data_IF_497212279719
#
_entry.id   IF_497212279719
#
_cell.length_a   1.000
_cell.length_b   1.000
_cell.length_c   1.000
_cell.angle_alpha   90.00
_cell.angle_beta   90.00
_cell.angle_gamma   90.00
#
_symmetry.space_group_name_H-M   'P 1'
#
loop_
_entity.id
_entity.type
_entity.pdbx_description
1 polymer ?
#
# COMPACT_ATOMS: atom_id res chain seq x y z
N UNK A 1 -15.36 12.49 0.99
CA UNK A 1 -15.62 11.21 0.36
C UNK A 1 -15.03 10.21 1.14
N UNK A 2 -15.33 9.06 0.86
CA UNK A 2 -14.74 7.78 1.69
C UNK A 2 -13.87 6.92 0.81
N UNK A 3 -12.33 6.66 1.44
CA UNK A 3 -11.63 5.35 1.46
C UNK A 3 -12.18 3.90 1.58
N UNK A 4 -12.14 3.44 0.88
CA UNK A 4 -12.32 1.85 1.06
C UNK A 4 -10.72 0.96 0.54
N UNK A 5 -10.39 0.40 2.11
CA UNK A 5 -9.15 -0.71 1.42
C UNK A 5 -9.65 -2.00 2.21
N UNK A 6 -9.87 -2.46 0.74
CA UNK A 6 -9.94 -4.27 0.88
C UNK A 6 -8.41 -4.59 0.85
N UNK A 7 -8.24 -5.86 1.70
CA UNK A 7 -6.79 -6.60 1.54
C UNK A 7 -7.09 -7.53 2.61
N UNK A 8 -6.44 -8.68 1.33
CA UNK A 8 -6.41 -10.12 1.48
C UNK A 8 -5.24 -10.46 2.09
N UNK A 9 -4.69 -10.98 2.94
CA UNK A 9 -3.34 -11.14 3.62
C UNK A 9 -3.00 -12.53 3.84
N UNK A 10 -2.19 -12.67 2.97
CA UNK A 10 -1.62 -14.25 3.43
C UNK A 10 -0.53 -14.63 4.25
N UNK A 11 -0.15 -14.72 5.43
CA UNK A 11 0.88 -14.85 6.29
C UNK A 11 1.25 -15.83 6.76
N UNK A 12 2.28 -16.61 7.07
CA UNK A 12 2.38 -18.15 8.03
C UNK A 12 1.42 -19.38 7.47
N UNK A 13 0.73 -19.00 6.63
CA UNK A 13 -0.45 -19.79 6.48
C UNK A 13 -1.73 -20.13 6.88
N UNK A 14 -1.85 -18.61 7.64
CA UNK A 14 -2.90 -17.79 7.78
C UNK A 14 -3.36 -16.78 6.96
N UNK A 15 -4.87 -16.52 6.72
CA UNK A 15 -4.94 -15.71 5.51
C UNK A 15 -5.88 -14.61 6.69
N UNK A 16 -6.20 -13.43 6.40
CA UNK A 16 -6.57 -12.31 6.52
C UNK A 16 -7.37 -11.29 5.87
N UNK A 17 -8.37 -11.17 6.46
CA UNK A 17 -9.39 -10.40 5.37
C UNK A 17 -9.45 -9.07 5.87
N UNK A 18 -9.20 -8.15 5.46
CA UNK A 18 -9.30 -6.42 6.32
C UNK A 18 -10.14 -5.65 5.11
N UNK A 19 -11.12 -5.08 5.75
CA UNK A 19 -11.87 -4.30 5.10
C UNK A 19 -12.11 -2.85 6.04
N UNK A 20 -11.42 -1.59 5.26
CA UNK A 20 -11.52 -0.59 6.37
C UNK A 20 -11.77 0.02 5.27
N UNK A 21 -12.36 1.62 5.92
CA UNK A 21 -13.42 2.98 5.38
C UNK A 21 -12.96 4.16 6.16
N UNK A 22 -12.38 5.14 5.65
CA UNK A 22 -11.96 6.36 6.01
C UNK A 22 -12.14 7.56 5.39
N UNK A 23 -12.61 8.34 6.19
CA UNK A 23 -12.55 9.68 5.06
C UNK A 23 -11.55 10.03 4.68
N UNK A 24 -11.44 10.89 3.48
CA UNK A 24 -10.19 10.89 2.76
C UNK A 24 -10.70 12.28 1.53
N UNK A 25 -9.83 12.81 1.23
CA UNK A 25 -9.23 14.13 0.31
C UNK A 25 -8.84 13.25 -0.78
N UNK A 26 -9.39 13.41 -2.31
CA UNK A 26 -9.02 13.24 -3.15
C UNK A 26 -8.18 14.53 -4.33
N UNK A 27 -7.23 14.65 -4.35
CA UNK A 27 -6.44 15.66 -5.54
C UNK A 27 -6.08 15.04 -6.46
N UNK A 28 -5.62 15.75 -7.67
CA UNK A 28 -5.00 15.74 -8.70
C UNK A 28 -4.02 16.36 -8.89
N UNK A 29 -2.40 16.18 -9.29
CA UNK A 29 -1.32 17.24 -10.02
C UNK A 29 -0.36 16.63 -10.95
N UNK A 30 -0.81 17.16 -12.16
CA UNK A 30 -0.45 16.42 -12.86
C UNK A 30 -1.23 14.98 -13.35
N UNK A 31 -0.24 14.44 -13.58
CA UNK A 31 -0.54 12.90 -13.85
C UNK A 31 -0.38 12.19 -12.38
N UNK A 32 0.05 12.49 -11.34
CA UNK A 32 -0.11 11.92 -9.80
C UNK A 32 -1.89 11.92 -9.10
N UNK A 33 -2.58 11.22 -8.79
CA UNK A 33 -3.29 11.35 -7.75
C UNK A 33 -2.91 11.33 -6.62
N UNK A 34 -3.64 11.87 -5.62
CA UNK A 34 -3.47 11.73 -4.14
C UNK A 34 -4.26 11.42 -3.53
N UNK A 35 -4.66 10.43 -2.31
CA UNK A 35 -5.58 10.48 -1.53
C UNK A 35 -5.32 10.67 0.01
N UNK A 36 -5.38 11.09 0.48
CA UNK A 36 -5.44 11.90 1.88
C UNK A 36 -6.37 11.69 3.38
N UNK A 37 -5.68 10.34 4.03
CA UNK A 37 -6.96 9.95 5.16
C UNK A 37 -5.91 9.90 6.28
N UNK A 38 -6.54 9.78 7.73
CA UNK A 38 -6.57 9.17 8.81
C UNK A 38 -6.67 8.01 9.09
N UNK A 39 -6.06 7.11 9.26
CA UNK A 39 -6.23 5.82 9.84
C UNK A 39 -6.92 5.22 11.04
N UNK A 40 -6.70 4.23 11.72
CA UNK A 40 -7.44 3.73 13.20
C UNK A 40 -6.53 4.51 13.82
N UNK A 41 -5.09 4.49 14.30
CA UNK A 41 -4.02 4.98 14.81
C UNK A 41 -4.13 6.43 14.93
N UNK A 42 -5.28 7.16 14.19
CA UNK A 42 -5.16 8.70 13.86
C UNK A 42 -3.89 9.40 13.05
N UNK A 43 -3.47 8.47 12.23
CA UNK A 43 -1.99 9.02 11.70
C UNK A 43 -2.40 9.27 10.25
N UNK A 44 -1.84 10.23 9.86
CA UNK A 44 -1.73 10.23 8.19
C UNK A 44 -1.35 10.06 7.36
N UNK A 45 -1.73 9.25 6.57
CA UNK A 45 -1.62 8.32 5.36
C UNK A 45 -1.89 9.47 4.19
N UNK A 46 -0.78 9.16 3.39
CA UNK A 46 -0.71 9.83 1.93
C UNK A 46 -0.58 8.85 0.90
N UNK A 47 -1.62 8.08 0.04
CA UNK A 47 -1.39 7.40 -0.90
C UNK A 47 -0.77 8.35 -2.26
N UNK A 48 0.13 8.50 -3.02
CA UNK A 48 0.61 8.99 -4.70
C UNK A 48 0.66 7.87 -5.31
N UNK A 49 -0.21 8.17 -6.70
CA UNK A 49 -0.15 7.15 -7.40
C UNK A 49 -0.50 7.79 -8.93
N UNK A 50 0.25 6.85 -9.99
CA UNK A 50 -0.31 6.82 -11.33
C UNK A 50 -0.42 5.84 -11.63
N UNK A 51 -0.68 5.04 -12.95
CA UNK A 51 -0.96 4.03 -13.72
C UNK A 51 0.67 3.16 -14.25
N UNK A 52 1.29 3.58 -13.12
CA UNK A 52 2.78 2.67 -13.29
C UNK A 52 3.21 2.29 -11.49
N UNK A 53 2.77 3.17 -10.56
CA UNK A 53 3.48 3.51 -9.30
C UNK A 53 2.41 3.86 -8.53
N UNK A 54 2.19 3.42 -7.51
CA UNK A 54 1.81 3.54 -5.82
C UNK A 54 3.31 3.90 -4.88
N UNK A 55 3.18 5.41 -4.09
CA UNK A 55 3.73 5.37 -2.91
C UNK A 55 2.78 5.98 -1.87
N UNK A 56 3.19 4.71 -0.74
CA UNK A 56 2.17 5.00 0.71
C UNK A 56 3.44 5.70 1.44
N UNK A 57 3.15 6.37 2.03
CA UNK A 57 3.23 7.48 3.02
C UNK A 57 2.64 7.29 4.52
N UNK A 58 2.82 6.74 5.35
CA UNK A 58 2.23 6.68 6.50
C UNK A 58 3.14 7.93 7.83
N UNK A 59 2.54 8.75 8.24
CA UNK A 59 3.12 10.20 9.26
C UNK A 59 2.76 9.12 10.36
N UNK A 60 3.56 7.97 11.06
CA UNK A 60 4.11 7.29 12.00
C UNK A 60 5.22 8.12 12.77
N UNK A 61 5.35 7.53 13.43
CA UNK A 61 6.33 8.16 14.87
C UNK A 61 7.45 6.97 15.03
N UNK A 62 8.43 5.96 14.52
CA UNK A 62 9.28 6.73 13.14
C UNK A 62 8.14 6.75 11.85
N UNK A 63 8.50 7.53 10.85
CA UNK A 63 7.39 7.60 9.72
C UNK A 63 7.54 6.29 8.62
N UNK A 64 7.18 5.78 7.69
CA UNK A 64 7.22 4.84 7.00
C UNK A 64 6.47 5.22 5.63
N UNK A 65 7.32 4.54 4.71
CA UNK A 65 7.05 4.51 3.63
C UNK A 65 7.48 3.46 2.59
N UNK A 66 6.35 2.98 1.99
CA UNK A 66 6.30 1.76 1.13
C UNK A 66 5.98 2.38 -0.45
N UNK A 67 6.41 1.53 -1.65
CA UNK A 67 6.57 1.71 -2.89
C UNK A 67 6.06 0.72 -3.38
N UNK A 68 5.62 0.65 -4.43
CA UNK A 68 5.07 -0.21 -5.56
C UNK A 68 5.05 0.07 -6.50
N UNK A 69 6.17 -0.72 -7.63
CA UNK A 69 6.22 -0.42 -8.78
C UNK A 69 5.92 -1.52 -9.62
N UNK A 70 4.64 -1.27 -10.87
CA UNK A 70 3.84 -2.07 -11.72
C UNK A 70 5.30 -3.41 -11.85
N UNK A 71 4.78 -4.44 -11.53
CA UNK A 71 5.39 -5.41 -12.83
C UNK A 71 6.97 -5.40 -12.09
N UNK A 72 7.33 -5.06 -11.06
CA UNK A 72 8.57 -4.92 -10.49
C UNK A 72 8.73 -4.74 -8.84
N UNK A 73 10.59 -4.38 -8.63
CA UNK A 73 10.48 -4.70 -7.20
C UNK A 73 11.31 -3.01 -6.65
N UNK A 74 10.99 -3.88 -5.20
CA UNK A 74 11.32 -1.92 -4.87
C UNK A 74 11.92 -2.40 -3.43
N UNK A 75 12.52 -1.99 -2.70
CA UNK A 75 13.67 -2.07 -1.45
C UNK A 75 13.01 -1.18 -0.56
N UNK A 76 12.38 -1.49 0.80
CA UNK A 76 11.48 -0.59 1.76
C UNK A 76 11.57 -0.83 2.48
N UNK A 77 12.08 0.33 3.44
CA UNK A 77 12.42 0.31 4.97
C UNK A 77 10.76 0.36 6.01
N UNK A 78 10.56 -1.01 6.87
CA UNK A 78 9.83 -1.12 7.43
C UNK A 78 10.24 -1.11 9.09
N UNK A 79 9.68 -0.22 9.91
CA UNK A 79 9.99 0.33 11.45
C UNK A 79 9.20 -0.63 12.17
N UNK A 80 9.98 -1.46 12.54
CA UNK A 80 8.87 -2.62 13.59
C UNK A 80 9.39 -2.36 15.10
N UNK A 81 9.07 -2.97 16.29
CA UNK A 81 9.59 -2.66 17.54
C UNK A 81 10.51 -3.54 17.80
N UNK A 82 11.77 -3.93 17.10
CA UNK A 82 13.20 -4.27 17.54
C UNK A 82 13.58 -3.29 16.29
N UNK A 83 13.40 -2.09 15.65
CA UNK A 83 14.19 -1.60 14.86
C UNK A 83 13.83 -1.53 13.52
N UNK A 84 14.73 -0.82 12.45
CA UNK A 84 14.23 -0.76 11.00
C UNK A 84 14.62 -1.90 10.46
N UNK A 85 14.08 -2.91 9.58
CA UNK A 85 14.13 -4.12 8.85
C UNK A 85 13.90 -3.50 7.20
N UNK A 86 14.61 -4.36 6.43
CA UNK A 86 14.51 -3.85 5.32
C UNK A 86 13.67 -4.67 4.35
N UNK A 87 12.94 -4.53 3.16
CA UNK A 87 12.07 -5.93 2.63
C UNK A 87 12.21 -5.09 1.15
N UNK A 88 11.72 -6.50 0.45
CA UNK A 88 11.29 -6.04 -0.91
C UNK A 88 10.11 -6.28 -1.25
N UNK A 89 9.55 -5.25 -1.42
CA UNK A 89 7.94 -5.05 -2.32
C UNK A 89 8.12 -5.73 -3.62
N UNK A 90 7.30 -7.18 -3.86
CA UNK A 90 7.60 -7.67 -5.17
C UNK A 90 6.15 -7.47 -5.81
N UNK A 91 5.47 -6.55 -6.77
CA UNK A 91 4.20 -6.37 -7.49
C UNK A 91 4.72 -6.82 -8.58
N UNK A 92 3.24 -7.94 -8.57
CA UNK A 92 2.74 -8.87 -9.51
C UNK A 92 1.60 -8.03 -10.35
N UNK A 93 0.86 -7.76 -9.84
CA UNK A 93 -0.18 -6.75 -10.19
C UNK A 93 -0.42 -5.69 -9.96
N UNK A 94 -0.69 -4.69 -10.86
CA UNK A 94 -1.01 -3.24 -10.48
C UNK A 94 -1.87 -2.38 -11.34
N UNK A 95 -2.62 -1.71 -11.70
CA UNK A 95 -4.15 -1.60 -11.91
C UNK A 95 -5.01 -0.41 -11.68
N UNK A 96 -4.54 0.93 -12.07
CA UNK A 96 -5.57 1.66 -11.39
C UNK A 96 -6.55 2.08 -12.38
N UNK A 97 -8.19 2.31 -12.42
CA UNK A 97 -8.92 2.89 -12.92
C UNK A 97 -9.56 3.95 -12.44
N UNK A 98 -9.58 4.65 -13.08
CA UNK A 98 -9.68 6.31 -12.43
C UNK A 98 -11.41 6.64 -12.98
N UNK A 99 -12.42 5.54 -13.69
CA UNK A 99 -13.54 6.33 -13.73
C UNK A 99 -13.97 5.17 -12.98
N UNK A 100 -13.53 4.10 -12.54
CA UNK A 100 -14.40 3.40 -11.47
C UNK A 100 -13.83 4.29 -9.99
N UNK A 101 -12.82 4.53 -10.07
CA UNK A 101 -11.94 5.70 -8.98
C UNK A 101 -11.80 4.24 -8.03
N UNK A 102 -11.20 3.01 -8.46
CA UNK A 102 -10.23 1.99 -8.25
C UNK A 102 -8.72 1.61 -8.79
N UNK A 103 -8.07 1.50 -7.71
CA UNK A 103 -6.54 0.96 -7.58
C UNK A 103 -6.25 -0.66 -7.13
N UNK A 104 -6.10 -1.28 -7.64
CA UNK A 104 -6.11 -2.64 -7.54
C UNK A 104 -4.28 -3.14 -7.64
N UNK A 105 -3.71 -3.60 -6.56
CA UNK A 105 -2.40 -3.91 -6.52
C UNK A 105 -2.40 -5.17 -5.97
N UNK A 106 -1.48 -6.30 -6.07
CA UNK A 106 -1.07 -8.13 -5.80
C UNK A 106 0.83 -7.88 -5.47
N UNK A 107 0.91 -7.32 -4.60
CA UNK A 107 2.15 -7.77 -4.34
C UNK A 107 2.75 -8.69 -3.27
N UNK A 108 4.06 -9.60 -3.00
CA UNK A 108 4.81 -9.77 -2.04
C UNK A 108 5.55 -8.98 -1.21
N UNK A 109 5.73 -9.14 0.05
CA UNK A 109 6.62 -8.40 1.23
C UNK A 109 7.78 -9.72 1.06
N UNK A 110 8.90 -9.84 0.29
CA UNK A 110 10.16 -10.25 0.82
C UNK A 110 11.04 -9.87 1.37
N UNK A 111 12.01 -11.11 2.01
CA UNK A 111 13.51 -10.70 2.42
C UNK A 111 14.13 -10.05 1.52
N UNK A 112 15.22 -9.28 2.08
CA UNK A 112 16.04 -8.66 0.61
C UNK A 112 17.20 -9.70 -0.01
N UNK A 113 17.64 -10.75 0.16
CA UNK A 113 18.14 -11.97 -0.15
C UNK A 113 16.77 -12.66 -1.24
N UNK A 114 15.65 -12.20 -1.13
CA UNK A 114 14.50 -12.96 -2.04
C UNK A 114 14.10 -14.43 -1.51
N UNK A 115 14.55 -15.08 -0.84
CA UNK A 115 14.67 -16.33 -0.49
C UNK A 115 13.19 -16.83 0.08
N UNK A 116 12.68 -15.69 0.91
CA UNK A 116 11.17 -15.76 1.92
C UNK A 116 10.36 -14.82 1.48
N UNK A 117 9.58 -15.83 1.28
CA UNK A 117 8.29 -14.52 1.81
C UNK A 117 7.84 -14.58 2.66
N UNK A 118 7.76 -13.14 3.12
CA UNK A 118 6.99 -12.71 4.13
C UNK A 118 5.66 -12.42 4.15
N UNK A 119 5.13 -11.74 3.53
CA UNK A 119 3.59 -12.37 3.38
C UNK A 119 3.01 -12.03 1.80
N UNK A 120 1.92 -12.22 1.21
CA UNK A 120 1.28 -11.94 -0.09
C UNK A 120 0.20 -11.09 0.34
N UNK A 121 -0.51 -9.83 -0.83
CA UNK A 121 -0.71 -9.63 -0.72
C UNK A 121 -2.16 -9.22 -1.83
N UNK A 122 -3.53 -9.10 -1.88
CA UNK A 122 -4.48 -9.03 -2.60
C UNK A 122 -5.02 -7.81 -1.72
N UNK A 123 -4.58 -6.44 -2.40
CA UNK A 123 -5.56 -5.13 -2.10
C UNK A 123 -5.91 -4.28 -3.17
N UNK A 124 -7.40 -4.11 -2.75
CA UNK A 124 -8.45 -2.68 -3.25
C UNK A 124 -8.69 -1.29 -2.82
N UNK A 125 -7.98 -0.53 -3.17
CA UNK A 125 -8.41 0.52 -2.52
C UNK A 125 -9.66 0.98 -3.93
N UNK A 126 -9.99 1.82 -3.60
CA UNK A 126 -11.76 2.61 -3.78
C UNK A 126 -11.51 4.07 -3.40
N UNK A 127 -12.29 4.95 -3.97
CA UNK A 127 -12.32 6.55 -3.46
C UNK A 127 -13.98 6.60 -3.67
N UNK A 128 -14.69 7.79 -3.39
CA UNK A 128 -15.95 7.94 -3.82
C UNK A 128 -16.55 8.54 -2.59
#
# INVERSE_FOLDING_TARGET
MQIRIKNHIQLDGHTELIDQVYDTDWTQKGDYHYLLYKNEEGEKVVLKFHDKELVMTRFSEPKSIMRFISQGQTLVGIHTPVGLQQFVTDTSFYKVDLTKQVLQLHYQLKTVDGEQIFASYEMEISWG
#
